data_IF_423936943235
#
_entry.id   IF_423936943235
#
_cell.length_a   1.000
_cell.length_b   1.000
_cell.length_c   1.000
_cell.angle_alpha   90.00
_cell.angle_beta   90.00
_cell.angle_gamma   90.00
#
_symmetry.space_group_name_H-M   'P 1'
#
loop_
_entity.id
_entity.type
_entity.pdbx_description
1 polymer ?
#
# COMPACT_ATOMS: atom_id res chain seq x y z
N UNK A 1 2.71 19.02 -24.55
CA UNK A 1 3.91 18.29 -25.44
C UNK A 1 4.02 17.43 -24.28
N UNK A 2 4.15 17.73 -23.01
CA UNK A 2 4.07 17.22 -21.19
C UNK A 2 3.75 15.68 -21.38
N UNK A 3 2.60 15.50 -22.00
CA UNK A 3 2.11 14.35 -21.66
C UNK A 3 2.41 13.21 -22.95
N UNK A 4 2.82 13.39 -23.78
CA UNK A 4 3.82 12.37 -25.12
C UNK A 4 5.05 12.61 -24.18
N UNK A 5 5.72 13.14 -23.57
CA UNK A 5 7.59 12.93 -23.07
C UNK A 5 6.92 11.82 -21.72
N UNK A 6 5.92 12.54 -21.02
CA UNK A 6 5.39 11.20 -19.62
C UNK A 6 5.47 10.29 -20.24
N UNK A 7 4.22 10.13 -21.20
CA UNK A 7 4.23 8.62 -21.74
C UNK A 7 5.66 7.66 -22.09
N UNK A 8 6.29 8.25 -23.17
CA UNK A 8 7.68 8.31 -23.36
C UNK A 8 8.89 7.63 -21.87
N UNK A 9 8.63 8.61 -20.72
CA UNK A 9 8.98 8.45 -19.83
C UNK A 9 8.69 7.28 -18.92
N UNK A 10 6.97 6.71 -19.50
CA UNK A 10 6.21 5.48 -18.54
C UNK A 10 7.00 4.18 -19.31
N UNK A 11 7.52 4.47 -20.72
CA UNK A 11 7.57 2.94 -21.41
C UNK A 11 9.18 2.57 -21.14
N UNK A 12 9.48 3.83 -21.05
CA UNK A 12 11.47 3.76 -20.61
C UNK A 12 10.87 3.44 -19.22
N UNK A 13 10.43 3.42 -18.46
CA UNK A 13 10.39 2.28 -17.13
C UNK A 13 9.90 1.40 -16.83
N UNK A 14 8.96 1.16 -18.04
CA UNK A 14 8.49 -0.38 -17.65
C UNK A 14 9.27 -1.20 -18.33
N UNK A 15 9.89 -0.69 -19.56
CA UNK A 15 11.16 -1.33 -20.21
C UNK A 15 12.17 -1.60 -19.49
N UNK A 16 12.50 -0.81 -18.53
CA UNK A 16 13.84 -0.83 -17.35
C UNK A 16 13.16 -2.10 -17.01
N UNK A 17 12.10 -2.46 -16.10
CA UNK A 17 11.93 -3.22 -14.86
C UNK A 17 12.04 -4.63 -16.03
N UNK A 18 11.32 -4.56 -16.72
CA UNK A 18 10.88 -5.79 -17.81
C UNK A 18 12.23 -6.46 -18.15
N UNK A 19 13.46 -5.53 -18.48
CA UNK A 19 15.05 -6.26 -18.83
C UNK A 19 15.47 -6.38 -17.14
N UNK A 20 14.84 -5.71 -16.20
CA UNK A 20 15.47 -6.37 -14.87
C UNK A 20 15.20 -7.57 -14.72
N UNK A 21 13.80 -7.64 -14.71
CA UNK A 21 12.95 -9.08 -14.22
C UNK A 21 13.86 -9.71 -15.36
N UNK A 22 13.94 -10.07 -16.78
CA UNK A 22 14.64 -10.89 -17.59
C UNK A 22 16.08 -11.83 -17.05
N UNK A 23 16.82 -10.32 -16.74
CA UNK A 23 18.05 -10.51 -16.24
C UNK A 23 18.02 -11.52 -14.95
N UNK A 24 17.26 -11.00 -13.99
CA UNK A 24 16.85 -11.61 -12.52
C UNK A 24 16.24 -12.79 -12.41
N UNK A 25 15.59 -13.26 -13.94
CA UNK A 25 14.96 -14.49 -14.09
C UNK A 25 15.65 -15.57 -13.50
N UNK A 26 16.25 -16.41 -13.80
CA UNK A 26 17.17 -17.25 -13.02
C UNK A 26 16.98 -17.54 -11.31
N UNK A 27 17.15 -15.86 -10.69
CA UNK A 27 17.08 -16.27 -9.07
C UNK A 27 15.69 -16.07 -8.98
N UNK A 28 15.14 -15.29 -9.96
CA UNK A 28 13.81 -15.45 -9.53
C UNK A 28 12.45 -16.42 -9.33
N UNK A 29 13.12 -17.62 -10.37
CA UNK A 29 12.77 -18.75 -10.24
C UNK A 29 13.17 -19.68 -9.39
N UNK A 30 14.27 -19.45 -8.72
CA UNK A 30 14.90 -20.34 -7.66
C UNK A 30 14.43 -20.38 -5.99
N UNK A 31 13.91 -18.57 -6.19
CA UNK A 31 13.77 -18.18 -4.79
C UNK A 31 12.10 -17.43 -4.65
N UNK A 32 11.53 -17.78 -3.81
CA UNK A 32 9.80 -16.98 -3.39
C UNK A 32 10.26 -15.88 -2.75
N UNK A 33 11.41 -15.92 -1.56
CA UNK A 33 12.18 -14.44 -0.97
C UNK A 33 12.54 -13.11 -1.89
N UNK A 34 13.39 -13.57 -3.44
CA UNK A 34 13.69 -12.72 -4.28
C UNK A 34 12.72 -12.36 -5.35
N UNK A 35 11.51 -13.05 -5.32
CA UNK A 35 10.38 -12.78 -5.84
C UNK A 35 10.13 -11.49 -5.16
N UNK A 36 9.92 -11.87 -3.67
CA UNK A 36 9.00 -11.08 -2.85
C UNK A 36 9.64 -9.75 -2.81
N UNK A 37 10.95 -9.55 -2.69
CA UNK A 37 11.93 -8.83 -2.25
C UNK A 37 11.40 -7.71 -3.88
N UNK A 38 11.79 -8.55 -4.77
CA UNK A 38 11.66 -7.71 -6.30
C UNK A 38 10.30 -6.73 -6.69
N UNK A 39 9.50 -7.67 -6.35
CA UNK A 39 8.11 -7.52 -6.24
C UNK A 39 7.99 -5.89 -5.04
N UNK A 40 8.26 -6.31 -4.27
CA UNK A 40 8.01 -4.90 -2.84
C UNK A 40 8.87 -3.94 -3.43
N UNK A 41 9.84 -3.52 -4.22
CA UNK A 41 10.65 -2.72 -4.82
C UNK A 41 10.12 -2.07 -6.16
N UNK A 42 9.63 -2.82 -6.83
CA UNK A 42 8.85 -2.40 -7.98
C UNK A 42 7.66 -1.64 -7.83
N UNK A 43 7.00 -1.99 -6.54
CA UNK A 43 5.66 -1.55 -6.18
C UNK A 43 5.85 -0.18 -5.51
N UNK A 44 7.48 -0.32 -4.93
CA UNK A 44 7.69 0.84 -4.07
C UNK A 44 7.81 2.40 -4.79
N UNK A 45 8.88 1.54 -6.27
CA UNK A 45 9.14 2.86 -7.17
C UNK A 45 7.88 3.40 -7.77
N UNK A 46 6.84 1.75 -8.71
CA UNK A 46 5.88 2.55 -9.07
C UNK A 46 4.87 3.51 -8.53
N UNK A 47 4.97 3.08 -6.98
CA UNK A 47 3.91 3.86 -6.06
C UNK A 47 4.42 5.27 -5.89
N UNK A 48 5.14 6.00 -6.03
CA UNK A 48 6.17 6.90 -6.13
C UNK A 48 6.25 7.56 -7.83
N UNK A 49 5.83 7.40 -8.69
CA UNK A 49 5.99 8.11 -10.13
C UNK A 49 4.42 7.54 -10.50
N UNK A 50 4.15 7.12 -10.08
CA UNK A 50 2.10 7.04 -10.50
C UNK A 50 0.98 6.93 -9.46
N UNK A 51 1.71 7.66 -8.90
CA UNK A 51 1.10 8.27 -7.32
C UNK A 51 -0.05 8.71 -7.79
N UNK A 52 -0.58 9.53 -8.46
CA UNK A 52 -1.51 10.81 -8.55
C UNK A 52 -2.53 9.42 -9.81
N UNK A 53 -2.14 8.92 -10.23
CA UNK A 53 -3.05 8.24 -11.46
C UNK A 53 -4.27 7.27 -10.54
N UNK A 54 -3.51 6.82 -8.94
CA UNK A 54 -4.83 6.31 -8.49
C UNK A 54 -4.78 7.07 -6.97
N UNK A 55 -4.40 8.79 -6.94
CA UNK A 55 -5.21 9.05 -5.80
C UNK A 55 -6.86 9.52 -5.55
N UNK A 56 -7.61 9.49 -7.03
CA UNK A 56 -9.06 9.59 -6.84
C UNK A 56 -9.38 8.65 -6.55
N UNK A 57 -9.14 7.61 -6.91
CA UNK A 57 -9.40 6.20 -6.44
C UNK A 57 -9.20 6.10 -4.70
N UNK A 58 -8.18 6.16 -4.51
CA UNK A 58 -7.95 5.92 -2.92
C UNK A 58 -8.87 7.13 -2.39
N UNK A 59 -9.00 8.36 -2.75
CA UNK A 59 -9.37 9.06 -1.87
C UNK A 59 -10.75 8.66 -1.87
N UNK A 60 -11.90 8.63 -2.83
CA UNK A 60 -12.94 8.30 -2.74
C UNK A 60 -13.03 6.83 -2.19
N UNK A 61 -12.39 5.61 -2.25
CA UNK A 61 -12.39 4.26 -1.24
C UNK A 61 -12.07 4.48 -0.44
N UNK A 62 -11.21 5.48 0.13
CA UNK A 62 -10.97 5.81 1.94
C UNK A 62 -12.25 6.89 2.42
N UNK A 63 -13.45 7.52 1.67
CA UNK A 63 -14.05 8.51 1.89
C UNK A 63 -15.05 7.23 2.43
N UNK A 64 -15.27 6.70 1.75
CA UNK A 64 -16.62 5.29 2.34
C UNK A 64 -16.63 4.98 3.98
N UNK A 65 -15.43 5.22 4.45
CA UNK A 65 -14.79 4.80 5.88
C UNK A 65 -15.94 6.17 6.75
N UNK A 66 -15.85 6.98 6.17
CA UNK A 66 -16.82 8.10 6.91
C UNK A 66 -17.78 8.34 7.49
N UNK A 67 -18.75 6.94 6.71
CA UNK A 67 -19.91 7.39 7.04
C UNK A 67 -20.79 6.22 8.14
N UNK A 68 -19.59 4.79 8.30
CA UNK A 68 -20.15 3.90 9.29
C UNK A 68 -19.91 4.16 10.43
N UNK A 69 -20.89 4.01 11.58
CA UNK A 69 -20.61 3.44 12.72
C UNK A 69 -20.70 2.75 13.54
N UNK A 70 -19.53 2.77 14.86
CA UNK A 70 -19.09 1.34 14.99
C UNK A 70 -20.40 1.14 16.35
N UNK A 71 -20.01 -0.43 16.28
CA UNK A 71 -21.17 -0.80 17.23
C UNK A 71 -20.73 -1.52 18.40
N UNK A 72 -19.47 -1.57 18.34
CA UNK A 72 -18.58 -1.13 19.52
C UNK A 72 -18.76 0.14 20.43
N UNK A 73 -19.19 0.08 21.55
CA UNK A 73 -19.48 1.31 22.25
C UNK A 73 -18.21 2.05 22.33
N UNK A 74 -17.15 1.76 22.82
CA UNK A 74 -16.25 2.42 23.63
C UNK A 74 -15.74 3.09 21.89
N UNK A 75 -15.52 2.57 20.30
CA UNK A 75 -14.87 2.88 19.17
C UNK A 75 -16.20 3.92 19.22
N UNK A 76 -17.31 3.99 19.18
CA UNK A 76 -18.57 4.58 18.89
C UNK A 76 -17.98 5.90 19.54
N UNK A 77 -18.06 6.31 21.13
CA UNK A 77 -17.32 7.19 21.72
C UNK A 77 -16.04 7.89 21.10
N UNK A 78 -15.25 6.96 20.71
CA UNK A 78 -14.14 7.73 19.95
C UNK A 78 -14.09 8.68 18.58
N UNK A 79 -15.51 8.01 17.91
CA UNK A 79 -16.20 8.19 16.55
C UNK A 79 -14.78 7.33 15.59
N UNK A 80 -14.24 6.54 16.38
CA UNK A 80 -13.45 5.35 15.48
C UNK A 80 -14.24 3.85 14.94
N UNK A 81 -13.65 3.29 14.01
CA UNK A 81 -14.15 2.10 13.49
C UNK A 81 -12.98 1.22 13.46
N UNK A 82 -13.32 -0.10 13.34
CA UNK A 82 -12.15 -1.54 13.18
C UNK A 82 -12.50 -1.37 11.25
N UNK A 83 -10.96 -1.36 11.07
CA UNK A 83 -11.02 -1.84 9.56
C UNK A 83 -9.68 -2.69 9.21
N UNK A 84 -10.18 -3.87 8.60
CA UNK A 84 -9.45 -4.76 8.08
C UNK A 84 -9.12 -4.48 6.38
N UNK A 85 -8.01 -4.30 5.89
CA UNK A 85 -7.40 -3.97 4.41
C UNK A 85 -6.71 -5.16 4.00
N UNK A 86 -6.85 -5.96 2.99
CA UNK A 86 -6.02 -6.94 2.14
C UNK A 86 -5.09 -6.32 1.40
N UNK A 87 -3.89 -6.85 1.16
CA UNK A 87 -2.94 -6.11 0.78
C UNK A 87 -2.35 -4.49 0.48
N UNK A 88 -2.34 -4.07 1.56
CA UNK A 88 -2.15 -2.99 2.25
C UNK A 88 -0.74 -2.45 1.29
N UNK A 89 0.12 -3.20 1.55
CA UNK A 89 1.36 -2.87 0.91
C UNK A 89 2.18 -1.95 2.07
N UNK A 90 2.45 -0.54 1.30
CA UNK A 90 2.92 0.31 1.79
C UNK A 90 2.53 0.98 3.11
N UNK A 91 0.96 1.31 2.78
CA UNK A 91 -0.18 2.02 3.33
C UNK A 91 0.05 3.03 2.75
N UNK A 92 0.13 2.88 1.67
CA UNK A 92 -0.50 4.27 0.53
C UNK A 92 -1.92 5.02 0.98
N UNK A 93 -3.05 4.43 1.07
CA UNK A 93 -4.31 4.81 1.61
C UNK A 93 -4.53 5.85 2.82
N UNK A 94 -2.99 5.41 3.94
CA UNK A 94 -3.42 6.30 5.21
C UNK A 94 -3.65 7.84 5.16
N UNK A 95 -2.87 8.40 4.07
CA UNK A 95 -2.57 9.63 3.67
C UNK A 95 -4.03 9.86 3.22
N UNK A 96 -5.05 9.24 2.89
CA UNK A 96 -6.78 9.87 2.59
C UNK A 96 -7.80 9.69 3.64
N UNK A 97 -7.05 9.12 4.85
CA UNK A 97 -8.24 8.64 6.26
C UNK A 97 -8.03 10.03 6.55
N UNK A 98 -9.46 10.38 7.51
CA UNK A 98 -9.58 11.71 7.55
C UNK A 98 -10.43 11.61 9.40
N UNK A 99 -10.54 10.29 9.56
CA UNK A 99 -11.32 9.89 10.87
C UNK A 99 -10.18 8.72 11.77
N UNK A 100 -10.45 8.51 12.93
CA UNK A 100 -9.48 7.52 13.54
C UNK A 100 -9.77 5.90 13.14
N UNK A 101 -8.77 4.90 12.66
CA UNK A 101 -9.23 3.34 12.98
C UNK A 101 -8.47 2.93 13.81
N UNK A 102 -9.35 1.86 14.15
CA UNK A 102 -8.48 0.47 15.07
C UNK A 102 -8.04 -0.41 13.69
N UNK A 103 -7.06 -0.76 12.87
CA UNK A 103 -6.28 -1.21 12.18
C UNK A 103 -6.18 -2.33 11.54
N UNK A 104 -6.43 -3.38 10.88
CA UNK A 104 -5.80 -4.69 10.92
C UNK A 104 -5.18 -5.18 9.29
N UNK A 105 -4.15 -4.83 8.80
CA UNK A 105 -4.08 -5.83 7.22
C UNK A 105 -2.92 -6.73 7.33
N UNK A 106 -3.48 -7.93 6.14
CA UNK A 106 -3.27 -9.01 5.92
C UNK A 106 -2.68 -8.81 4.25
N UNK A 107 -1.22 -8.99 4.36
CA UNK A 107 -0.46 -9.19 2.99
C UNK A 107 0.29 -10.42 3.36
N UNK A 108 0.05 -11.22 1.76
CA UNK A 108 0.68 -12.02 1.75
C UNK A 108 2.21 -11.67 1.36
N UNK A 109 3.09 -11.08 0.89
CA UNK A 109 4.03 -10.56 0.74
C UNK A 109 4.88 -9.57 2.19
N UNK A 110 5.35 -10.55 2.80
CA UNK A 110 6.36 -10.07 4.23
C UNK A 110 7.29 -9.05 4.20
N UNK A 111 8.04 -8.85 2.85
CA UNK A 111 8.82 -7.91 2.83
C UNK A 111 8.09 -6.35 2.49
N UNK A 112 6.70 -6.24 2.55
CA UNK A 112 6.13 -4.97 2.89
C UNK A 112 6.09 -4.55 4.48
N UNK A 113 6.24 -5.31 4.99
CA UNK A 113 6.09 -5.22 6.76
C UNK A 113 6.84 -3.85 7.70
N UNK A 114 7.90 -3.94 7.05
CA UNK A 114 8.94 -3.01 7.50
C UNK A 114 8.64 -1.48 6.79
N UNK A 115 7.84 -1.31 5.19
CA UNK A 115 7.58 -0.69 5.08
C UNK A 115 6.36 -0.03 5.38
N UNK A 116 5.36 -0.28 5.54
CA UNK A 116 4.22 -0.50 6.63
C UNK A 116 4.40 0.03 7.84
N UNK A 117 5.11 -0.73 9.00
CA UNK A 117 5.42 -0.21 10.10
C UNK A 117 5.98 1.29 9.83
N UNK A 118 7.13 1.49 8.88
CA UNK A 118 7.19 3.39 8.81
C UNK A 118 5.99 3.99 8.59
N UNK A 119 5.47 3.27 7.71
CA UNK A 119 4.34 4.42 7.37
C UNK A 119 3.06 4.33 8.56
N UNK A 120 2.62 4.01 8.79
CA UNK A 120 2.12 4.00 10.15
C UNK A 120 2.47 5.23 11.14
N UNK A 121 3.64 4.69 11.24
CA UNK A 121 4.05 5.89 12.50
C UNK A 121 4.12 7.73 12.00
N UNK A 122 3.85 7.72 10.62
CA UNK A 122 3.69 9.00 9.93
C UNK A 122 2.07 9.44 10.12
N UNK A 123 1.29 8.67 10.62
CA UNK A 123 -0.15 8.55 10.53
C UNK A 123 -1.27 8.63 12.21
N UNK A 124 -0.92 8.97 12.93
CA UNK A 124 -1.37 9.08 14.21
C UNK A 124 -3.12 8.51 14.12
N UNK A 125 -3.48 8.46 13.25
CA UNK A 125 -4.90 8.12 13.05
C UNK A 125 -5.27 6.74 12.75
N UNK A 126 -3.80 6.00 12.89
CA UNK A 126 -3.70 4.82 12.48
C UNK A 126 -3.58 4.11 13.73
N UNK A 127 -4.64 3.70 14.39
CA UNK A 127 -4.12 2.87 15.86
C UNK A 127 -3.58 1.32 15.27
N UNK A 128 -2.53 0.88 15.38
CA UNK A 128 -1.96 -0.29 14.90
C UNK A 128 -2.48 -1.79 15.74
N UNK A 129 -3.20 -2.11 15.57
CA UNK A 129 -3.46 -3.68 16.25
C UNK A 129 -1.91 -4.55 16.99
N UNK A 130 -1.74 -4.75 18.00
CA UNK A 130 -0.24 -5.66 18.05
C UNK A 130 -0.38 -7.12 17.10
N UNK A 131 -1.44 -7.66 16.83
CA UNK A 131 -1.61 -8.58 15.84
C UNK A 131 -1.58 -8.36 14.23
N UNK A 132 -0.39 -7.95 13.74
CA UNK A 132 -0.34 -8.52 11.87
C UNK A 132 -0.24 -9.95 11.98
N UNK A 133 -1.17 -10.15 10.90
CA UNK A 133 -1.77 -11.38 10.83
C UNK A 133 -0.53 -11.46 9.63
N UNK A 134 0.71 -12.41 10.09
CA UNK A 134 1.00 -13.14 9.03
C UNK A 134 0.12 -14.67 8.81
N UNK A 135 -0.06 -14.63 6.81
CA UNK A 135 -0.42 -15.72 6.90
C UNK A 135 0.78 -16.60 6.60
#
# INVERSE_FOLDING_TARGET
MELRLRRVFDCFVVAFICAAGLLLLPLLLLSFRARQWFFVHIMAVAGRLWRHTFEDTRRKTIAALDEPESSDPELRADGAIRVLEIGAGSGANFGFLRRKIKYWNVDPNTEFQNFLLETIKKYPKVGASPNYFKM
#
